data_IF_262242100092
#
_entry.id   IF_262242100092
#
_cell.length_a   1.000
_cell.length_b   1.000
_cell.length_c   1.000
_cell.angle_alpha   90.00
_cell.angle_beta   90.00
_cell.angle_gamma   90.00
#
_symmetry.space_group_name_H-M   'P 1'
#
loop_
_entity.id
_entity.type
_entity.pdbx_description
1 polymer ?
#
# COMPACT_ATOMS: atom_id res chain seq x y z
N UNK A 1 17.23 30.92 -22.65
CA UNK A 1 17.11 30.31 -23.90
C UNK A 1 16.62 29.01 -23.75
N UNK A 2 15.85 28.70 -23.10
CA UNK A 2 15.10 27.55 -22.58
C UNK A 2 13.82 27.09 -22.68
N UNK A 3 12.74 27.84 -22.98
CA UNK A 3 11.36 27.60 -23.60
C UNK A 3 10.83 27.24 -24.68
N UNK A 4 11.99 28.11 -25.93
CA UNK A 4 11.92 27.72 -27.21
C UNK A 4 11.95 26.17 -27.49
N UNK A 5 12.78 25.84 -26.83
CA UNK A 5 12.76 24.13 -27.50
C UNK A 5 11.95 22.91 -27.07
N UNK A 6 11.25 23.54 -25.88
CA UNK A 6 10.00 22.60 -25.68
C UNK A 6 8.89 23.22 -26.26
N UNK A 7 8.59 24.68 -26.16
CA UNK A 7 7.34 25.15 -27.35
C UNK A 7 7.11 24.88 -28.56
N UNK A 8 8.88 24.47 -29.44
CA UNK A 8 9.26 23.80 -30.75
C UNK A 8 8.40 22.54 -30.88
N UNK A 9 9.37 22.09 -29.53
CA UNK A 9 8.51 20.22 -30.03
C UNK A 9 7.29 20.02 -29.22
N UNK A 10 6.66 20.80 -28.55
CA UNK A 10 5.10 21.19 -28.63
C UNK A 10 4.60 21.42 -29.55
N UNK A 11 4.78 22.49 -30.36
CA UNK A 11 3.97 23.12 -32.10
C UNK A 11 4.46 22.27 -33.00
N UNK A 12 5.41 21.52 -33.16
CA UNK A 12 5.51 20.24 -34.18
C UNK A 12 5.08 19.09 -34.01
N UNK A 13 4.65 18.91 -32.47
CA UNK A 13 3.95 17.83 -32.07
C UNK A 13 2.18 17.86 -31.84
N UNK A 14 1.83 18.94 -32.07
CA UNK A 14 0.45 19.23 -32.23
C UNK A 14 -0.54 18.91 -33.29
N UNK A 15 0.06 18.52 -34.41
CA UNK A 15 -0.82 17.81 -35.48
C UNK A 15 -0.64 16.43 -35.60
N UNK A 16 -0.20 15.64 -34.51
CA UNK A 16 -0.52 14.28 -34.06
C UNK A 16 -0.42 13.75 -32.66
N UNK A 17 -0.37 14.76 -31.75
CA UNK A 17 -0.95 14.73 -30.83
C UNK A 17 -2.24 13.72 -30.65
N UNK A 18 -2.66 12.80 -29.73
CA UNK A 18 -3.75 12.27 -29.51
C UNK A 18 -3.47 12.70 -27.67
N UNK A 19 -3.72 13.84 -27.29
CA UNK A 19 -4.35 13.98 -25.73
C UNK A 19 -5.33 12.97 -24.88
N UNK A 20 -5.24 12.26 -24.19
CA UNK A 20 -5.83 11.12 -23.72
C UNK A 20 -6.64 12.06 -22.60
N UNK A 21 -8.10 12.44 -23.40
CA UNK A 21 -9.05 12.81 -21.60
C UNK A 21 -8.88 11.78 -20.76
N UNK A 22 -8.92 12.00 -19.71
CA UNK A 22 -9.30 10.69 -18.43
C UNK A 22 -10.60 10.27 -18.70
N UNK A 23 -10.60 9.01 -18.57
CA UNK A 23 -11.89 8.76 -18.64
C UNK A 23 -12.44 8.55 -16.88
N UNK A 24 -13.91 8.75 -16.80
CA UNK A 24 -14.18 9.01 -15.06
C UNK A 24 -13.94 7.73 -14.38
N UNK A 25 -13.44 7.79 -13.55
CA UNK A 25 -12.55 6.06 -12.66
C UNK A 25 -11.93 5.76 -12.96
N UNK A 26 -10.86 5.98 -14.12
CA UNK A 26 -9.70 5.19 -14.19
C UNK A 26 -8.31 6.54 -13.58
N UNK A 27 -7.46 6.09 -12.38
CA UNK A 27 -6.44 6.17 -11.75
C UNK A 27 -6.88 7.39 -10.68
N UNK A 28 -8.05 7.01 -9.73
CA UNK A 28 -8.28 8.42 -9.04
C UNK A 28 -7.26 8.50 -8.14
N UNK A 29 -6.62 8.17 -7.97
CA UNK A 29 -4.91 8.08 -7.30
C UNK A 29 -4.08 9.24 -7.71
N UNK A 30 -3.54 9.45 -8.85
CA UNK A 30 -3.09 10.21 -9.90
C UNK A 30 -4.29 11.64 -10.10
N UNK A 31 -5.09 11.39 -10.64
CA UNK A 31 -6.06 12.16 -11.22
C UNK A 31 -7.16 13.24 -10.09
N UNK A 32 -7.34 12.45 -9.00
CA UNK A 32 -8.04 13.33 -7.89
C UNK A 32 -7.17 13.48 -6.61
N UNK A 33 -6.45 12.00 -6.29
CA UNK A 33 -5.72 12.75 -5.08
C UNK A 33 -4.22 13.16 -5.34
N UNK A 34 -3.78 12.87 -6.04
CA UNK A 34 -2.84 13.78 -7.04
C UNK A 34 -2.75 14.78 -7.56
N UNK A 35 -3.74 15.01 -8.03
CA UNK A 35 -3.92 16.46 -8.97
C UNK A 35 -4.06 17.67 -8.16
N UNK A 36 -3.15 17.81 -7.30
CA UNK A 36 -3.01 19.25 -6.76
C UNK A 36 -2.12 20.18 -7.41
N UNK A 37 -2.39 21.56 -6.53
CA UNK A 37 -1.25 22.80 -7.11
C UNK A 37 0.48 22.39 -6.91
N UNK A 38 0.09 21.65 -5.66
CA UNK A 38 1.64 21.68 -5.02
C UNK A 38 2.00 19.53 -5.26
N UNK A 39 1.06 18.98 -5.78
CA UNK A 39 1.34 17.65 -6.07
C UNK A 39 1.75 17.66 -7.67
N UNK A 40 0.74 16.63 -8.52
CA UNK A 40 1.26 16.52 -9.76
C UNK A 40 -0.02 17.86 -10.45
N UNK A 41 0.70 18.78 -10.84
CA UNK A 41 0.00 19.52 -11.36
C UNK A 41 -0.77 19.34 -13.29
N UNK A 42 0.19 18.52 -13.60
CA UNK A 42 0.01 18.67 -14.98
C UNK A 42 0.60 17.19 -14.80
N UNK A 43 -0.40 16.30 -15.67
CA UNK A 43 -0.35 15.49 -16.52
C UNK A 43 -0.28 15.30 -17.91
N UNK A 44 0.73 15.04 -19.02
CA UNK A 44 0.20 15.20 -20.29
C UNK A 44 0.57 13.38 -20.71
N UNK A 45 -0.10 12.50 -21.68
CA UNK A 45 -0.04 11.70 -22.37
C UNK A 45 0.48 11.91 -23.76
N UNK A 46 0.79 11.30 -24.37
CA UNK A 46 1.42 11.31 -25.94
C UNK A 46 1.74 10.19 -26.01
N UNK A 47 1.32 9.63 -27.20
CA UNK A 47 1.87 8.19 -28.12
C UNK A 47 1.56 8.47 -29.61
N UNK A 48 2.10 7.72 -30.50
CA UNK A 48 1.98 7.77 -31.94
C UNK A 48 0.82 7.17 -32.17
N UNK A 49 -0.32 7.81 -32.83
CA UNK A 49 -1.55 7.19 -33.08
C UNK A 49 -1.56 5.88 -34.44
N UNK A 50 -1.97 4.90 -34.06
CA UNK A 50 -1.12 3.82 -34.95
C UNK A 50 -2.33 3.56 -35.80
N UNK A 51 -2.37 3.56 -37.19
CA UNK A 51 -2.73 3.75 -38.44
C UNK A 51 -3.58 2.09 -38.76
N UNK A 52 -3.23 1.05 -38.25
CA UNK A 52 -4.68 -0.08 -37.80
C UNK A 52 -4.98 -0.54 -36.77
N UNK A 53 -6.14 -0.60 -37.25
CA UNK A 53 -7.36 -1.21 -36.06
C UNK A 53 -6.59 -1.90 -35.56
N UNK A 54 -6.52 -1.83 -33.87
CA UNK A 54 -5.89 -2.97 -33.41
C UNK A 54 -4.43 -3.00 -32.96
N UNK A 55 -4.00 -2.28 -34.11
CA UNK A 55 -2.31 -2.22 -33.81
C UNK A 55 -2.03 -2.00 -32.73
N UNK A 56 -1.01 -2.20 -31.61
CA UNK A 56 -0.38 -2.09 -30.55
C UNK A 56 0.69 -0.42 -30.69
N UNK A 57 0.06 0.44 -29.82
CA UNK A 57 0.91 1.44 -29.09
C UNK A 57 1.92 0.84 -28.25
N UNK A 58 3.27 1.25 -28.55
CA UNK A 58 4.32 0.03 -28.10
C UNK A 58 5.23 0.98 -27.56
N UNK A 59 5.00 2.05 -28.00
CA UNK A 59 5.94 3.27 -26.74
C UNK A 59 4.53 4.53 -26.23
N UNK A 60 4.54 4.82 -25.06
CA UNK A 60 3.79 5.94 -24.37
C UNK A 60 4.89 7.12 -23.58
N UNK A 61 4.29 8.34 -23.70
CA UNK A 61 5.48 9.20 -23.51
C UNK A 61 4.49 10.35 -22.38
N UNK A 62 5.07 10.38 -21.37
CA UNK A 62 4.73 11.33 -20.36
C UNK A 62 4.97 12.56 -19.67
N UNK A 63 4.72 13.88 -20.25
CA UNK A 63 5.25 14.62 -19.62
C UNK A 63 4.43 15.12 -18.62
N UNK A 64 5.47 14.82 -16.94
CA UNK A 64 4.71 15.37 -16.12
C UNK A 64 5.63 16.62 -15.01
N UNK A 65 4.58 17.28 -14.29
CA UNK A 65 4.96 18.48 -13.56
C UNK A 65 5.31 17.35 -11.98
N UNK A 66 6.00 17.51 -10.62
CA UNK A 66 6.58 17.31 -9.80
C UNK A 66 6.45 18.32 -8.62
N UNK A 67 5.57 18.66 -8.12
CA UNK A 67 5.27 19.55 -7.17
C UNK A 67 6.33 19.63 -5.75
N UNK A 68 6.36 20.53 -4.74
CA UNK A 68 7.23 20.40 -3.50
C UNK A 68 6.07 19.54 -2.69
N UNK A 69 5.09 19.39 -2.71
CA UNK A 69 4.21 18.36 -1.59
C UNK A 69 4.88 16.49 -2.21
N UNK A 70 5.72 16.26 -2.99
CA UNK A 70 5.99 15.32 -2.95
C UNK A 70 7.03 15.01 -2.62
N UNK A 71 7.75 15.73 -2.33
CA UNK A 71 9.04 15.64 -1.59
C UNK A 71 9.35 14.72 -0.42
N UNK A 72 10.71 13.81 0.03
CA UNK A 72 10.60 13.03 0.53
C UNK A 72 12.14 13.60 1.41
N UNK A 73 12.88 14.48 1.06
CA UNK A 73 14.18 15.66 1.48
C UNK A 73 14.09 16.68 0.90
N UNK A 74 14.15 18.11 1.51
CA UNK A 74 14.14 19.17 0.99
C UNK A 74 14.63 19.09 -0.25
N UNK A 75 13.44 19.82 -0.92
CA UNK A 75 13.70 19.56 -2.85
C UNK A 75 14.06 18.21 -3.66
N UNK A 76 14.17 17.37 -3.27
CA UNK A 76 13.64 15.79 -3.95
C UNK A 76 12.81 15.61 -3.86
N UNK A 77 12.43 14.58 -4.48
CA UNK A 77 10.73 14.09 -4.47
C UNK A 77 11.31 12.93 -4.29
N UNK A 78 10.12 12.37 -3.18
CA UNK A 78 10.37 10.93 -2.47
C UNK A 78 10.41 9.99 -3.48
N UNK A 79 11.39 8.73 -3.44
CA UNK A 79 11.45 7.69 -4.38
C UNK A 79 10.23 6.88 -4.73
N UNK A 80 8.88 7.10 -3.78
CA UNK A 80 7.70 6.18 -3.63
C UNK A 80 6.63 7.28 -4.77
N UNK A 81 6.89 8.40 -4.94
CA UNK A 81 6.40 8.84 -5.74
C UNK A 81 7.06 8.84 -7.36
N UNK A 82 8.15 8.80 -7.38
CA UNK A 82 8.61 8.98 -8.50
C UNK A 82 8.62 7.15 -9.14
N UNK A 83 8.60 6.14 -8.19
CA UNK A 83 7.98 4.47 -8.56
C UNK A 83 6.61 4.46 -8.72
N UNK A 84 5.79 5.27 -8.07
CA UNK A 84 4.47 6.00 -8.65
C UNK A 84 3.88 6.18 -9.78
N UNK A 85 4.88 7.26 -10.22
CA UNK A 85 4.70 7.98 -11.93
C UNK A 85 5.46 6.96 -12.53
N UNK A 86 6.24 5.68 -12.37
CA UNK A 86 6.47 4.58 -13.53
C UNK A 86 5.66 3.86 -13.29
N UNK A 87 5.07 3.15 -12.55
CA UNK A 87 3.96 2.52 -12.29
C UNK A 87 2.79 2.56 -13.35
N UNK A 88 2.65 3.81 -13.31
CA UNK A 88 1.20 4.35 -13.79
C UNK A 88 1.58 4.46 -15.12
N UNK A 89 2.54 5.27 -15.78
CA UNK A 89 3.02 5.09 -16.35
C UNK A 89 2.90 3.91 -17.39
N UNK A 90 3.10 2.78 -16.88
CA UNK A 90 3.30 1.37 -17.68
C UNK A 90 1.82 1.03 -17.60
N UNK A 91 1.01 1.15 -16.53
CA UNK A 91 -0.10 0.98 -16.14
C UNK A 91 -1.22 1.67 -17.53
N UNK A 92 -0.71 2.74 -17.67
CA UNK A 92 -1.52 3.55 -18.68
C UNK A 92 -1.24 3.18 -20.21
N UNK A 93 0.30 2.59 -20.32
CA UNK A 93 -0.04 1.68 -21.58
C UNK A 93 -0.17 0.51 -22.21
N UNK A 94 -0.99 -0.11 -20.90
CA UNK A 94 -1.60 -0.83 -20.66
C UNK A 94 -3.17 -0.74 -20.91
N UNK A 95 -3.56 0.33 -20.42
CA UNK A 95 -5.07 0.83 -20.70
C UNK A 95 -4.89 1.38 -21.91
N UNK A 96 -4.39 1.69 -22.34
CA UNK A 96 -4.38 2.44 -24.17
C UNK A 96 -4.11 1.54 -24.83
N UNK A 97 -3.41 0.14 -24.70
CA UNK A 97 -3.57 -1.02 -25.75
C UNK A 97 -4.74 -1.83 -25.27
N UNK A 98 -5.69 -1.62 -24.18
CA UNK A 98 -6.69 -2.86 -24.06
C UNK A 98 -7.64 -1.64 -24.65
N UNK A 99 -7.91 -0.49 -24.77
CA UNK A 99 -8.95 0.47 -25.26
C UNK A 99 -8.76 0.13 -26.71
N UNK A 100 -7.72 -0.02 -27.04
CA UNK A 100 -7.63 -0.39 -28.96
C UNK A 100 -7.92 -2.12 -28.84
N UNK A 101 -8.39 -2.53 -27.91
CA UNK A 101 -8.24 -3.88 -28.33
C UNK A 101 -7.16 -4.63 -29.06
N UNK A 102 -5.75 -3.96 -28.69
CA UNK A 102 -4.84 -4.53 -29.28
C UNK A 102 -3.98 -5.17 -28.33
N UNK A 103 -4.50 -5.55 -27.02
CA UNK A 103 -3.65 -6.57 -26.39
C UNK A 103 -4.93 -7.61 -25.93
N UNK A 104 -4.74 -8.39 -25.54
CA UNK A 104 -6.01 -9.46 -24.78
C UNK A 104 -6.18 -9.59 -23.69
N UNK A 105 -7.52 -9.80 -23.49
CA UNK A 105 -8.08 -9.80 -21.87
C UNK A 105 -9.17 -8.70 -21.59
N UNK A 106 -9.29 -9.16 -20.41
CA UNK A 106 -10.60 -7.48 -19.80
C UNK A 106 -9.81 -6.85 -19.01
N UNK A 107 -8.11 -7.13 -17.95
CA UNK A 107 -7.93 -6.29 -17.49
C UNK A 107 -6.42 -7.19 -17.20
N UNK A 108 -5.40 -6.20 -16.74
CA UNK A 108 -4.14 -6.67 -16.50
C UNK A 108 -3.71 -5.85 -14.97
N UNK A 109 -3.20 -6.72 -14.07
CA UNK A 109 -2.45 -5.85 -12.98
C UNK A 109 -1.23 -5.93 -12.58
N UNK A 110 -0.48 -5.09 -12.25
CA UNK A 110 1.46 -5.03 -11.68
C UNK A 110 1.43 -6.23 -10.74
N UNK A 111 2.22 -7.01 -11.54
CA UNK A 111 2.76 -8.53 -10.25
C UNK A 111 4.12 -7.97 -9.96
N UNK A 112 4.58 -7.40 -10.91
CA UNK A 112 5.99 -7.20 -10.48
C UNK A 112 6.88 -5.72 -10.59
N UNK A 113 7.19 -5.04 -10.07
CA UNK A 113 7.58 -3.62 -10.10
C UNK A 113 9.42 -3.72 -9.41
N UNK A 114 10.20 -3.18 -10.27
CA UNK A 114 11.31 -2.96 -9.92
C UNK A 114 12.01 -1.16 -10.12
N UNK A 115 12.30 -0.45 -9.48
CA UNK A 115 12.75 0.73 -10.10
C UNK A 115 14.47 0.77 -9.48
N UNK A 116 15.20 1.37 -10.61
CA UNK A 116 16.08 2.09 -10.51
C UNK A 116 16.69 3.28 -10.36
N UNK A 117 17.00 4.26 -9.30
CA UNK A 117 17.18 5.31 -9.23
C UNK A 117 18.49 5.31 -9.36
N UNK A 118 19.41 6.65 -10.53
CA UNK A 118 20.08 6.51 -10.94
C UNK A 118 20.67 8.13 -10.47
N UNK A 119 19.67 9.13 -10.20
CA UNK A 119 20.25 10.34 -9.58
C UNK A 119 18.73 11.04 -9.06
N UNK A 120 18.81 11.68 -7.88
CA UNK A 120 17.77 12.38 -7.30
C UNK A 120 16.78 13.31 -8.33
N UNK A 121 15.29 13.22 -7.78
CA UNK A 121 14.50 13.54 -8.80
C UNK A 121 14.05 14.71 -7.87
N UNK A 122 14.16 16.18 -8.58
CA UNK A 122 14.25 17.58 -7.72
C UNK A 122 12.42 17.97 -8.29
N UNK A 123 11.91 18.17 -6.79
CA UNK A 123 10.82 18.67 -7.19
C UNK A 123 10.96 20.06 -7.75
N UNK A 124 8.95 20.63 -8.09
CA UNK A 124 8.94 21.58 -8.31
C UNK A 124 9.38 21.71 -9.86
N UNK A 125 9.64 20.82 -10.91
CA UNK A 125 10.42 20.41 -12.18
C UNK A 125 9.07 19.44 -12.77
N UNK A 126 9.19 19.53 -14.48
CA UNK A 126 9.07 19.29 -15.26
C UNK A 126 9.57 17.91 -15.76
N UNK A 127 9.49 16.60 -15.81
CA UNK A 127 10.37 15.34 -16.41
C UNK A 127 9.39 14.82 -17.52
N UNK A 128 10.03 13.83 -18.24
CA UNK A 128 9.55 13.02 -19.41
C UNK A 128 10.14 11.73 -18.89
N UNK A 129 8.80 10.91 -18.90
CA UNK A 129 8.60 9.79 -18.93
C UNK A 129 8.03 8.93 -19.73
N UNK A 130 8.92 7.62 -20.32
CA UNK A 130 8.65 6.79 -21.19
C UNK A 130 8.68 5.38 -21.18
N UNK A 131 7.70 5.14 -21.17
CA UNK A 131 7.16 3.83 -21.21
C UNK A 131 7.10 3.18 -22.78
N UNK A 132 7.67 1.58 -22.79
CA UNK A 132 7.68 0.70 -23.99
C UNK A 132 7.22 -0.65 -23.39
N UNK A 133 6.67 -1.21 -24.25
CA UNK A 133 6.33 -2.90 -24.45
C UNK A 133 8.03 -3.69 -24.62
N UNK A 134 8.13 -4.33 -23.60
CA UNK A 134 9.71 -4.67 -24.43
C UNK A 134 9.05 -6.36 -24.72
N UNK A 135 8.22 -6.85 -23.92
CA UNK A 135 7.97 -8.81 -24.72
C UNK A 135 6.49 -8.97 -24.10
N UNK A 136 5.95 -9.16 -24.77
CA UNK A 136 3.94 -9.91 -24.21
C UNK A 136 4.58 -11.49 -24.28
N UNK A 137 4.42 -12.49 -23.26
CA UNK A 137 4.57 -13.34 -22.92
C UNK A 137 3.26 -14.48 -22.26
N UNK A 138 2.88 -14.94 -23.03
CA UNK A 138 1.36 -15.57 -22.93
C UNK A 138 0.41 -14.72 -21.99
N UNK A 139 0.48 -14.69 -20.66
CA UNK A 139 -0.36 -13.95 -19.51
C UNK A 139 0.23 -12.77 -19.25
N UNK A 140 1.66 -12.75 -19.67
CA UNK A 140 2.76 -12.04 -18.63
C UNK A 140 3.03 -10.65 -19.69
N UNK A 141 2.89 -9.24 -19.28
CA UNK A 141 2.88 -8.45 -20.31
C UNK A 141 4.34 -7.26 -19.45
N UNK A 142 5.52 -7.63 -20.05
CA UNK A 142 7.03 -6.99 -19.95
C UNK A 142 6.62 -5.28 -20.33
N UNK A 143 6.99 -4.93 -19.52
CA UNK A 143 7.16 -2.89 -19.60
C UNK A 143 8.18 -2.41 -18.99
N UNK A 144 8.73 -1.71 -19.92
CA UNK A 144 10.25 -0.45 -19.07
C UNK A 144 9.98 0.55 -19.15
N UNK A 145 10.30 1.58 -18.51
CA UNK A 145 10.12 3.05 -18.97
C UNK A 145 11.39 3.61 -17.93
N UNK A 146 11.54 5.12 -18.58
CA UNK A 146 12.48 5.75 -18.15
C UNK A 146 12.33 6.92 -17.98
N UNK A 147 12.43 7.36 -16.49
CA UNK A 147 12.36 8.98 -15.93
C UNK A 147 13.77 10.35 -16.20
N UNK A 148 13.36 10.73 -17.48
CA UNK A 148 14.30 11.91 -18.18
C UNK A 148 13.90 13.17 -17.63
N UNK A 149 15.05 14.32 -17.00
CA UNK A 149 14.88 15.35 -17.41
C UNK A 149 14.40 16.56 -18.75
N UNK A 150 14.57 17.12 -18.47
CA UNK A 150 14.15 18.27 -19.48
C UNK A 150 15.53 18.54 -20.51
N UNK A 151 16.59 18.53 -19.88
CA UNK A 151 17.69 18.00 -20.57
C UNK A 151 18.47 16.75 -21.69
N UNK A 152 17.07 15.74 -21.14
CA UNK A 152 17.29 14.16 -21.33
C UNK A 152 18.16 13.51 -20.52
N UNK A 153 18.89 14.14 -19.02
CA UNK A 153 19.16 13.33 -18.58
C UNK A 153 18.23 12.47 -18.11
N UNK A 154 19.08 11.18 -17.76
CA UNK A 154 18.39 9.85 -16.99
C UNK A 154 18.10 9.75 -15.85
N UNK A 155 17.40 9.98 -14.68
CA UNK A 155 17.34 9.73 -13.57
C UNK A 155 17.15 8.67 -12.76
N UNK A 156 15.84 8.02 -13.41
CA UNK A 156 15.49 6.78 -13.16
C UNK A 156 14.70 5.49 -13.70
N UNK A 157 15.18 4.53 -14.15
CA UNK A 157 14.38 3.45 -14.83
C UNK A 157 13.38 2.39 -14.04
N UNK A 158 12.34 2.30 -15.03
CA UNK A 158 11.87 0.84 -13.93
C UNK A 158 11.65 -0.41 -15.01
N UNK A 159 11.10 -1.58 -14.45
CA UNK A 159 10.76 -2.63 -14.90
C UNK A 159 9.87 -3.42 -14.51
N UNK A 160 8.80 -3.54 -15.25
CA UNK A 160 7.26 -4.05 -14.85
C UNK A 160 7.18 -4.95 -15.85
N UNK A 161 5.96 -5.83 -14.63
CA UNK A 161 5.39 -6.97 -15.19
C UNK A 161 4.05 -7.03 -14.85
N UNK A 162 3.39 -7.08 -15.85
CA UNK A 162 1.72 -7.18 -15.42
C UNK A 162 1.19 -8.23 -15.94
N UNK A 163 0.13 -8.99 -15.13
CA UNK A 163 -0.46 -10.44 -15.11
C UNK A 163 -2.03 -10.11 -16.03
N UNK A 164 -1.85 -10.57 -17.34
CA UNK A 164 -3.77 -10.43 -17.52
C UNK A 164 -4.58 -11.89 -16.55
N UNK A 165 -5.54 -10.90 -15.78
CA UNK A 165 -6.46 -11.58 -15.18
C UNK A 165 -7.79 -12.39 -15.96
N UNK A 166 -7.87 -13.54 -15.33
CA UNK A 166 -9.29 -14.54 -16.15
C UNK A 166 -10.71 -13.83 -16.05
N UNK A 167 -11.17 -14.02 -16.67
CA UNK A 167 -12.65 -13.40 -16.64
C UNK A 167 -13.60 -13.57 -15.06
N UNK A 168 -13.54 -14.68 -14.37
CA UNK A 168 -13.73 -15.49 -13.55
C UNK A 168 -13.76 -14.34 -12.25
N UNK A 169 -12.59 -13.44 -12.65
CA UNK A 169 -11.98 -12.59 -11.19
C UNK A 169 -13.32 -10.80 -11.27
N UNK A 170 -13.96 -10.96 -12.58
CA UNK A 170 -14.47 -9.77 -13.30
C UNK A 170 -15.96 -9.37 -12.46
N UNK A 171 -16.57 -10.66 -12.25
CA UNK A 171 -18.38 -10.52 -11.99
C UNK A 171 -18.57 -9.64 -10.39
N UNK A 172 -17.50 -9.45 -9.49
CA UNK A 172 -18.01 -9.05 -8.52
C UNK A 172 -17.54 -7.36 -7.99
N UNK A 173 -16.88 -6.92 -8.98
CA UNK A 173 -16.77 -5.64 -9.13
C UNK A 173 -17.52 -4.41 -10.23
N UNK A 174 -18.31 -5.16 -11.15
CA UNK A 174 -18.66 -4.06 -11.79
C UNK A 174 -20.33 -3.47 -11.75
N UNK A 175 -20.86 -4.47 -10.90
CA UNK A 175 -22.52 -4.48 -10.38
C UNK A 175 -22.77 -3.48 -9.25
N UNK A 176 -21.70 -3.17 -8.84
CA UNK A 176 -22.04 -1.64 -7.92
C UNK A 176 -21.67 -0.11 -7.93
N UNK A 177 -21.70 0.31 -9.35
CA UNK A 177 -21.57 1.58 -9.36
C UNK A 177 -23.06 1.76 -10.20
N UNK A 178 -24.23 1.95 -9.79
CA UNK A 178 -25.65 2.63 -10.64
C UNK A 178 -26.87 1.85 -8.85
N UNK A 179 -26.70 3.12 -8.03
CA UNK A 179 -28.17 2.93 -7.11
C UNK A 179 -27.65 3.94 -5.96
N UNK A 180 -28.97 4.81 -5.91
CA UNK A 180 -28.67 5.70 -4.58
C UNK A 180 -28.98 4.92 -3.24
N UNK A 181 -27.85 4.62 -2.74
CA UNK A 181 -27.34 3.48 -1.19
C UNK A 181 -26.67 4.40 -0.41
N UNK A 182 -26.64 5.66 -0.54
CA UNK A 182 -25.32 6.59 0.51
C UNK A 182 -25.88 6.99 1.67
N UNK A 183 -27.28 6.84 1.64
CA UNK A 183 -27.79 7.32 2.61
C UNK A 183 -28.04 5.86 4.16
N UNK A 184 -28.31 4.71 4.01
CA UNK A 184 -28.41 4.05 4.78
C UNK A 184 -27.21 3.39 5.54
N UNK A 185 -25.69 3.80 4.87
CA UNK A 185 -24.68 3.40 6.18
C UNK A 185 -24.26 4.55 6.92
N UNK A 186 -24.33 6.07 7.04
CA UNK A 186 -24.45 7.17 7.48
C UNK A 186 -25.75 6.97 8.60
N UNK A 187 -26.98 6.24 8.79
CA UNK A 187 -27.99 6.36 9.62
C UNK A 187 -27.70 5.04 10.91
N UNK A 188 -26.76 3.85 10.29
CA UNK A 188 -26.33 2.55 11.58
C UNK A 188 -25.42 3.58 11.93
N UNK A 189 -24.37 4.23 11.51
CA UNK A 189 -23.30 4.75 12.67
C UNK A 189 -23.51 5.63 14.00
N UNK A 190 -24.48 5.81 13.72
CA UNK A 190 -24.86 7.45 14.05
C UNK A 190 -26.09 6.69 15.87
N UNK A 191 -26.27 5.54 15.11
CA UNK A 191 -27.48 4.80 16.22
C UNK A 191 -26.73 4.18 17.15
N UNK A 192 -25.26 3.43 16.93
CA UNK A 192 -24.57 2.88 18.22
C UNK A 192 -23.84 3.77 18.78
N UNK A 193 -23.17 4.95 18.20
CA UNK A 193 -22.39 5.26 19.37
C UNK A 193 -23.46 6.26 19.76
N UNK A 194 -23.55 5.66 21.77
CA UNK A 194 -24.68 6.55 22.41
C UNK A 194 -24.40 8.04 22.66
N UNK A 195 -24.85 9.17 22.52
CA UNK A 195 -24.85 10.38 22.73
C UNK A 195 -23.58 10.93 24.38
N UNK A 196 -22.61 10.78 23.67
CA UNK A 196 -22.01 11.34 24.89
C UNK A 196 -20.02 11.69 24.16
N UNK A 197 -19.98 13.06 24.18
CA UNK A 197 -18.69 13.84 23.56
C UNK A 197 -18.40 13.94 21.97
N UNK A 198 -19.74 14.80 21.18
CA UNK A 198 -19.14 16.09 20.17
C UNK A 198 -19.51 17.16 20.59
N UNK A 199 -19.53 18.23 21.46
CA UNK A 199 -19.13 19.11 22.09
C UNK A 199 -18.34 19.91 22.94
N UNK A 200 -17.04 19.74 22.31
CA UNK A 200 -16.00 21.37 22.36
C UNK A 200 -15.12 20.49 21.02
N UNK A 201 -14.82 21.00 20.01
CA UNK A 201 -13.46 21.04 19.03
C UNK A 201 -13.60 22.78 19.02
N UNK A 202 -12.41 23.38 19.78
CA UNK A 202 -11.92 24.83 19.69
C UNK A 202 -11.78 24.66 17.78
N UNK A 203 -11.82 25.63 17.29
CA UNK A 203 -11.40 26.42 16.85
C UNK A 203 -10.18 25.95 16.11
N UNK A 204 -9.19 25.49 15.14
CA UNK A 204 -7.85 25.48 14.78
C UNK A 204 -7.66 26.60 14.31
N UNK A 205 -7.09 27.78 15.31
CA UNK A 205 -6.99 29.45 15.20
C UNK A 205 -5.47 29.03 14.09
N UNK A 206 -4.88 30.11 13.07
CA UNK A 206 -3.95 30.33 12.31
C UNK A 206 -2.39 30.14 13.46
N UNK A 207 -1.27 29.08 12.67
CA UNK A 207 -0.68 28.98 13.55
C UNK A 207 0.66 30.34 12.95
N UNK A 208 1.11 30.45 13.89
CA UNK A 208 2.80 31.55 13.83
C UNK A 208 3.43 30.91 13.57
N UNK A 209 4.24 31.36 12.19
CA UNK A 209 5.82 31.45 12.01
C UNK A 209 6.53 31.27 13.00
N UNK A 210 7.12 29.92 12.89
CA UNK A 210 8.42 29.46 14.01
C UNK A 210 9.39 30.36 13.07
N UNK A 211 9.96 30.72 14.67
CA UNK A 211 11.68 31.41 14.47
C UNK A 211 12.66 30.48 14.67
N UNK A 212 13.82 30.16 13.57
CA UNK A 212 14.78 29.76 13.97
C UNK A 212 15.56 29.94 15.26
N UNK A 213 15.50 29.32 16.30
CA UNK A 213 16.50 29.36 17.38
C UNK A 213 16.26 28.41 18.76
N UNK A 214 15.63 27.06 18.28
CA UNK A 214 15.37 25.95 19.63
C UNK A 214 16.05 24.58 19.57
N UNK A 215 17.33 24.48 19.44
CA UNK A 215 17.79 23.01 19.40
C UNK A 215 17.08 22.34 20.79
N UNK A 216 15.95 22.00 21.37
CA UNK A 216 15.42 21.57 21.95
C UNK A 216 15.42 19.91 21.82
N UNK A 217 16.79 19.47 22.25
CA UNK A 217 16.81 18.09 22.30
C UNK A 217 15.08 17.39 22.78
N UNK A 218 15.20 16.57 21.59
CA UNK A 218 13.74 15.15 21.81
C UNK A 218 13.74 14.87 23.36
N UNK A 219 14.80 15.23 23.87
CA UNK A 219 15.44 14.36 25.32
C UNK A 219 13.88 14.93 26.79
N UNK A 220 13.76 15.95 26.28
CA UNK A 220 12.75 16.91 27.36
C UNK A 220 11.26 17.30 27.43
N UNK A 221 10.75 16.26 26.10
CA UNK A 221 9.29 16.44 25.82
C UNK A 221 8.56 14.95 26.76
N UNK A 222 9.33 14.24 27.75
CA UNK A 222 9.19 12.81 28.03
C UNK A 222 9.74 12.96 29.70
N UNK A 223 8.60 13.19 30.69
CA UNK A 223 9.33 13.02 31.78
C UNK A 223 9.98 11.41 32.04
N UNK A 224 11.42 11.53 32.89
CA UNK A 224 12.23 10.29 32.74
C UNK A 224 11.64 9.21 33.11
N UNK A 225 10.18 8.53 32.96
CA UNK A 225 9.58 7.38 33.39
C UNK A 225 10.65 6.38 32.67
N UNK A 226 11.52 5.60 33.65
CA UNK A 226 12.44 4.83 33.13
C UNK A 226 12.11 3.97 32.30
N UNK A 227 13.25 3.76 31.28
CA UNK A 227 13.22 3.01 30.26
C UNK A 227 12.38 1.77 29.92
N UNK A 228 11.48 0.96 30.07
CA UNK A 228 10.87 -0.07 30.01
C UNK A 228 12.20 -1.28 30.09
N UNK A 229 12.20 -2.20 30.89
CA UNK A 229 13.52 -3.20 30.81
C UNK A 229 13.22 -4.03 29.58
N UNK A 230 14.12 -4.94 28.77
CA UNK A 230 13.47 -5.67 27.56
C UNK A 230 13.09 -7.20 28.17
N UNK A 231 13.22 -7.90 29.29
CA UNK A 231 12.62 -8.77 30.10
C UNK A 231 10.92 -8.33 29.75
N UNK A 232 10.88 -6.98 30.29
CA UNK A 232 9.43 -6.77 30.84
C UNK A 232 8.67 -6.28 29.05
N UNK A 233 9.64 -6.09 28.10
CA UNK A 233 9.09 -5.52 26.81
C UNK A 233 8.61 -6.81 25.91
N UNK A 234 9.69 -7.70 26.49
CA UNK A 234 9.13 -9.13 25.62
C UNK A 234 7.89 -9.75 26.57
N UNK A 235 7.40 -9.79 27.51
CA UNK A 235 6.28 -10.39 28.36
C UNK A 235 5.57 -9.49 27.86
N UNK A 236 5.22 -8.22 27.71
CA UNK A 236 4.25 -7.37 27.66
C UNK A 236 3.77 -7.93 25.87
N UNK A 237 4.72 -8.07 25.17
CA UNK A 237 4.58 -8.43 23.47
C UNK A 237 3.94 -9.59 23.59
N UNK A 238 4.13 -10.77 24.49
CA UNK A 238 3.35 -11.98 24.81
C UNK A 238 2.16 -11.81 25.11
N UNK A 239 2.47 -11.02 25.99
CA UNK A 239 0.74 -10.66 26.73
C UNK A 239 -0.55 -10.16 25.68
N UNK A 240 -0.28 -9.26 24.67
CA UNK A 240 -0.46 -8.69 23.97
C UNK A 240 -1.03 -9.60 22.72
N UNK A 241 -0.18 -10.70 22.42
CA UNK A 241 -0.77 -11.76 21.08
C UNK A 241 -1.58 -12.60 22.01
N UNK A 242 -1.21 -12.55 23.50
CA UNK A 242 -2.23 -13.82 24.00
C UNK A 242 -3.44 -13.17 23.89
N UNK A 243 -3.90 -11.74 24.17
CA UNK A 243 -5.12 -11.38 24.81
C UNK A 243 -5.70 -10.90 22.80
N UNK A 244 -4.95 -10.81 22.32
CA UNK A 244 -5.93 -10.66 20.74
C UNK A 244 -6.08 -12.38 20.29
N UNK A 245 -5.21 -13.48 20.41
CA UNK A 245 -5.78 -15.11 20.51
C UNK A 245 -7.01 -15.43 21.33
N UNK A 246 -7.15 -14.92 22.59
CA UNK A 246 -7.78 -14.76 23.37
C UNK A 246 -9.29 -14.17 22.79
N UNK A 247 -9.73 -13.04 22.41
CA UNK A 247 -10.53 -12.24 22.01
C UNK A 247 -10.94 -13.11 20.76
N UNK A 248 -10.19 -13.78 20.29
CA UNK A 248 -10.49 -14.03 18.42
C UNK A 248 -11.13 -15.66 18.51
N UNK A 249 -10.69 -16.28 19.64
CA UNK A 249 -11.47 -17.51 20.20
C UNK A 249 -13.04 -16.93 20.53
N UNK A 250 -12.73 -16.22 21.87
CA UNK A 250 -14.30 -15.46 22.32
C UNK A 250 -15.31 -14.63 21.48
N UNK A 251 -15.01 -14.02 20.52
CA UNK A 251 -15.52 -13.65 19.91
C UNK A 251 -16.15 -14.24 18.50
N UNK A 252 -15.25 -15.52 18.24
CA UNK A 252 -15.75 -16.67 17.33
C UNK A 252 -16.58 -17.51 18.12
N UNK A 253 -16.93 -17.97 19.13
CA UNK A 253 -17.50 -18.64 20.41
C UNK A 253 -18.77 -17.39 20.06
N UNK A 254 -18.87 -16.23 20.29
CA UNK A 254 -20.08 -15.58 20.75
C UNK A 254 -20.82 -14.93 19.46
N UNK A 255 -19.82 -15.26 18.06
CA UNK A 255 -20.41 -14.98 16.67
C UNK A 255 -20.95 -15.82 16.23
N UNK A 256 -20.49 -17.14 16.70
CA UNK A 256 -21.59 -18.59 16.03
C UNK A 256 -22.83 -18.81 16.96
N UNK A 257 -22.85 -18.24 18.31
CA UNK A 257 -23.49 -18.19 19.46
C UNK A 257 -24.63 -17.63 19.22
N UNK A 258 -24.50 -15.74 18.54
CA UNK A 258 -25.11 -15.09 18.43
C UNK A 258 -25.95 -15.20 17.37
N UNK A 259 -25.24 -16.03 15.91
CA UNK A 259 -25.40 -15.98 14.34
C UNK A 259 -26.51 -17.06 14.59
N UNK A 260 -26.53 -17.93 15.45
CA UNK A 260 -27.28 -18.83 15.43
C UNK A 260 -28.73 -18.29 16.29
N UNK A 261 -28.57 -17.28 17.67
CA UNK A 261 -29.84 -16.93 17.52
C UNK A 261 -30.35 -15.93 17.31
N UNK A 262 -29.62 -14.91 16.23
CA UNK A 262 -30.55 -13.92 15.36
C UNK A 262 -31.06 -14.85 14.23
N UNK A 263 -30.15 -16.48 13.45
CA UNK A 263 -31.35 -16.81 12.63
C UNK A 263 -32.13 -17.31 13.11
N UNK A 264 -32.58 -17.78 14.15
CA UNK A 264 -33.91 -18.40 15.00
C UNK A 264 -34.91 -17.49 15.13
N UNK A 265 -34.42 -16.04 14.90
CA UNK A 265 -35.84 -15.15 14.48
C UNK A 265 -35.95 -15.09 13.66
N UNK A 266 -36.18 -16.22 12.21
CA UNK A 266 -36.42 -15.95 10.85
C UNK A 266 -35.63 -15.25 9.85
N UNK A 267 -34.69 -14.28 10.51
CA UNK A 267 -33.64 -13.58 9.51
C UNK A 267 -32.99 -14.11 8.61
N UNK A 268 -33.31 -15.49 8.29
CA UNK A 268 -32.25 -15.96 7.49
C UNK A 268 -33.11 -16.80 6.35
N UNK A 269 -34.64 -16.31 5.87
CA UNK A 269 -35.41 -16.37 5.07
C UNK A 269 -34.92 -16.03 3.42
N UNK A 270 -34.38 -14.73 3.71
CA UNK A 270 -33.86 -14.39 2.45
C UNK A 270 -32.31 -15.42 1.93
N UNK A 271 -32.14 -15.77 2.66
CA UNK A 271 -30.70 -16.46 2.37
C UNK A 271 -31.41 -18.03 1.55
N UNK A 272 -31.83 -18.39 2.93
CA UNK A 272 -32.56 -19.89 2.50
C UNK A 272 -33.19 -19.74 1.13
N UNK A 273 -33.75 -18.90 0.48
CA UNK A 273 -34.43 -18.58 -0.80
C UNK A 273 -33.26 -18.81 -2.13
N UNK A 274 -32.23 -17.82 -1.95
CA UNK A 274 -31.19 -17.63 -3.26
C UNK A 274 -30.41 -18.58 -2.95
N UNK A 275 -29.95 -19.48 -2.07
CA UNK A 275 -29.36 -20.52 -2.31
C UNK A 275 -29.60 -22.03 -2.24
N UNK A 276 -29.71 -22.64 -3.26
CA UNK A 276 -30.59 -23.60 -3.56
C UNK A 276 -29.94 -24.43 -2.86
N UNK A 277 -29.65 -24.77 -1.27
CA UNK A 277 -28.95 -25.95 -0.67
C UNK A 277 -30.05 -26.31 0.23
N UNK A 278 -29.53 -28.06 0.75
CA UNK A 278 -30.90 -28.21 1.81
C UNK A 278 -30.63 -26.63 3.29
N UNK A 279 -32.03 -26.40 3.65
CA UNK A 279 -31.99 -25.44 4.59
C UNK A 279 -31.34 -25.78 5.89
N UNK A 280 -30.77 -27.16 6.30
CA UNK A 280 -29.94 -27.58 7.38
C UNK A 280 -28.09 -26.73 7.01
N UNK A 281 -27.66 -27.10 6.24
CA UNK A 281 -26.94 -26.86 5.30
C UNK A 281 -26.46 -25.15 4.93
N UNK A 282 -27.51 -24.68 4.55
CA UNK A 282 -28.10 -23.06 4.72
C UNK A 282 -27.79 -22.20 6.02
N UNK A 283 -28.49 -22.77 7.08
CA UNK A 283 -28.59 -22.56 8.13
C UNK A 283 -27.25 -22.49 8.97
N UNK A 284 -26.07 -23.69 9.08
CA UNK A 284 -24.88 -24.20 9.40
C UNK A 284 -23.57 -23.73 8.64
N UNK A 285 -24.40 -23.14 7.53
CA UNK A 285 -23.16 -22.14 6.54
C UNK A 285 -23.03 -20.90 7.10
N UNK A 286 -23.99 -20.26 7.39
CA UNK A 286 -24.37 -18.40 8.26
C UNK A 286 -23.77 -18.92 9.12
N UNK A 287 -24.50 -19.66 10.11
CA UNK A 287 -23.50 -19.98 12.01
C UNK A 287 -22.37 -19.89 11.80
N UNK A 288 -21.50 -20.58 10.83
CA UNK A 288 -20.19 -20.62 10.90
C UNK A 288 -19.73 -19.04 10.25
N UNK A 289 -20.20 -18.84 9.25
CA UNK A 289 -19.75 -17.18 8.75
C UNK A 289 -20.20 -16.21 10.05
N UNK A 290 -21.24 -16.39 10.50
CA UNK A 290 -20.84 -15.48 11.80
C UNK A 290 -20.05 -16.14 13.00
N UNK A 291 -19.40 -16.97 13.56
CA UNK A 291 -18.61 -17.25 13.84
C UNK A 291 -17.03 -16.82 13.04
N UNK A 292 -16.59 -16.90 12.13
CA UNK A 292 -15.64 -16.36 11.12
C UNK A 292 -15.66 -14.71 11.31
N UNK A 293 -16.69 -14.00 11.55
CA UNK A 293 -16.67 -12.86 11.38
C UNK A 293 -16.33 -12.39 12.61
N UNK A 294 -17.37 -12.88 13.71
CA UNK A 294 -16.52 -13.12 15.45
C UNK A 294 -14.86 -13.05 15.49
N UNK A 295 -14.47 -14.33 14.78
CA UNK A 295 -13.05 -14.61 14.88
C UNK A 295 -11.91 -13.68 14.34
N UNK A 296 -12.45 -13.15 13.08
CA UNK A 296 -11.66 -11.93 12.32
C UNK A 296 -11.37 -10.63 13.43
N UNK A 297 -12.29 -10.54 13.42
CA UNK A 297 -12.73 -9.23 14.10
C UNK A 297 -12.24 -9.06 15.87
N UNK A 298 -11.92 -10.36 16.53
CA UNK A 298 -11.19 -10.57 17.31
C UNK A 298 -9.63 -9.82 17.89
N UNK A 299 -8.99 -10.00 16.82
CA UNK A 299 -7.65 -9.33 17.31
C UNK A 299 -7.26 -8.07 17.66
N UNK A 300 -8.35 -6.86 16.82
CA UNK A 300 -8.69 -5.96 16.34
C UNK A 300 -9.40 -5.41 18.04
N UNK A 301 -10.24 -5.86 18.34
CA UNK A 301 -11.14 -6.16 19.58
C UNK A 301 -9.66 -5.98 21.26
N UNK A 302 -9.31 -7.57 20.73
CA UNK A 302 -7.82 -7.43 21.49
C UNK A 302 -7.23 -6.53 21.64
N UNK A 303 -6.67 -6.21 20.97
CA UNK A 303 -5.81 -4.88 20.52
C UNK A 303 -6.39 -3.30 21.72
N UNK A 304 -7.44 -3.48 21.27
CA UNK A 304 -8.19 -2.06 22.40
C UNK A 304 -8.00 -1.70 23.69
N UNK A 305 -8.03 -3.35 23.93
CA UNK A 305 -8.71 -3.78 25.73
C UNK A 305 -7.21 -4.16 26.20
N UNK A 306 -6.20 -4.39 25.26
CA UNK A 306 -5.00 -4.64 25.58
C UNK A 306 -4.27 -3.15 25.94
N UNK A 307 -4.23 -2.11 25.11
CA UNK A 307 -4.13 -0.78 25.07
C UNK A 307 -4.73 -0.35 26.07
N UNK A 308 -6.16 -0.45 26.41
CA UNK A 308 -6.58 0.58 27.16
C UNK A 308 -6.24 -0.29 28.88
N UNK A 309 -6.08 -0.98 28.99
CA UNK A 309 -5.21 -1.92 30.00
C UNK A 309 -3.83 -1.64 30.32
N UNK A 310 -3.20 -1.43 29.40
CA UNK A 310 -1.88 -0.81 29.50
C UNK A 310 -0.96 0.35 29.21
N UNK A 311 -1.86 1.38 29.22
CA UNK A 311 -1.96 2.56 28.63
C UNK A 311 -0.90 3.54 29.29
N UNK A 312 -0.15 2.84 30.30
CA UNK A 312 0.91 3.36 31.37
C UNK A 312 2.08 3.03 30.25
N UNK A 313 2.34 1.63 30.43
CA UNK A 313 3.41 1.47 29.55
C UNK A 313 3.47 1.08 28.04
N UNK A 314 2.08 2.35 27.37
CA UNK A 314 2.14 1.94 25.63
C UNK A 314 2.73 2.94 24.87
N UNK A 315 3.39 4.16 25.54
CA UNK A 315 4.40 5.04 24.66
C UNK A 315 5.84 3.96 24.94
N UNK A 316 6.01 3.62 26.02
CA UNK A 316 7.50 3.03 26.08
C UNK A 316 7.54 1.80 25.80
N UNK A 317 6.44 1.06 25.61
CA UNK A 317 6.82 0.02 24.28
C UNK A 317 6.93 0.06 23.18
N UNK A 318 5.87 1.17 22.75
CA UNK A 318 6.56 1.56 21.24
C UNK A 318 8.11 2.28 20.81
N UNK A 319 8.48 3.42 22.03
CA UNK A 319 9.78 2.79 21.60
C UNK A 319 10.93 2.37 22.08
N UNK A 320 10.08 1.32 22.74
CA UNK A 320 11.31 -0.04 22.79
C UNK A 320 11.13 -0.82 21.55
N UNK A 321 10.59 -0.92 20.94
CA UNK A 321 9.18 -2.00 19.76
C UNK A 321 10.22 -1.14 18.71
N UNK A 322 10.78 0.23 17.93
CA UNK A 322 11.28 0.90 17.23
C UNK A 322 13.12 0.82 17.54
N UNK A 323 13.59 0.70 19.10
CA UNK A 323 15.02 0.35 18.88
C UNK A 323 14.72 -1.10 19.04
N UNK A 324 14.24 -1.75 19.26
CA UNK A 324 14.32 -3.11 18.55
C UNK A 324 14.53 -3.72 17.32
N UNK A 325 13.26 -2.77 16.70
CA UNK A 325 13.24 -2.91 14.90
C UNK A 325 15.02 -2.36 14.41
N UNK A 326 15.31 -1.04 15.00
CA UNK A 326 16.75 -1.02 14.59
C UNK A 326 17.75 -1.92 14.85
N UNK A 327 17.86 -2.35 16.00
CA UNK A 327 18.23 -3.33 16.36
C UNK A 327 18.21 -5.00 15.41
N UNK A 328 17.62 -5.29 15.12
CA UNK A 328 16.75 -6.18 13.92
C UNK A 328 17.58 -5.69 12.30
N UNK A 329 17.13 -4.63 12.19
CA UNK A 329 17.62 -3.99 10.81
C UNK A 329 18.86 -3.80 10.96
N UNK A 330 20.04 -3.28 11.90
CA UNK A 330 21.21 -3.41 11.96
C UNK A 330 22.23 -5.07 12.14
N UNK A 331 21.73 -6.08 12.59
CA UNK A 331 21.67 -7.34 12.77
C UNK A 331 21.70 -8.64 11.48
N UNK A 332 20.28 -8.21 10.51
CA UNK A 332 19.73 -9.25 9.67
C UNK A 332 20.67 -9.60 8.77
N UNK A 333 20.85 -10.57 8.49
CA UNK A 333 21.75 -10.71 7.23
C UNK A 333 21.02 -10.29 5.78
N UNK A 334 21.60 -10.14 4.38
CA UNK A 334 21.50 -10.30 3.32
C UNK A 334 20.74 -11.26 2.58
N UNK A 335 19.57 -11.37 2.58
CA UNK A 335 18.49 -12.65 1.62
C UNK A 335 19.09 -12.75 0.45
N UNK A 336 19.95 -12.04 -0.14
CA UNK A 336 20.11 -12.55 -1.14
C UNK A 336 21.71 -13.96 -1.59
N UNK A 337 21.90 -13.83 -0.48
CA UNK A 337 22.94 -14.85 -0.55
C UNK A 337 22.44 -15.90 0.30
N UNK A 338 21.12 -16.17 -0.03
CA UNK A 338 20.27 -17.69 0.30
C UNK A 338 20.99 -18.93 -0.65
N UNK A 339 20.96 -20.27 -0.35
CA UNK A 339 20.96 -21.11 -0.39
C UNK A 339 20.39 -22.16 -0.30
N UNK A 340 19.79 -23.68 -1.00
CA UNK A 340 19.28 -24.03 -0.44
C UNK A 340 19.43 -25.23 0.74
N UNK A 341 20.96 -25.64 0.51
CA UNK A 341 21.85 -25.65 2.34
C UNK A 341 22.17 -24.32 3.06
N UNK A 342 21.90 -23.44 3.07
CA UNK A 342 21.62 -22.18 4.09
C UNK A 342 20.80 -21.81 3.43
N UNK A 343 19.36 -21.50 4.32
CA UNK A 343 18.25 -20.73 3.91
C UNK A 343 18.81 -19.59 5.34
N UNK A 344 17.90 -18.49 4.77
CA UNK A 344 17.86 -17.60 5.43
C UNK A 344 17.46 -17.69 6.73
N UNK A 345 18.06 -17.40 7.71
CA UNK A 345 17.49 -17.64 9.34
C UNK A 345 16.31 -16.14 9.67
N UNK A 346 15.36 -16.77 10.64
CA UNK A 346 13.84 -15.25 10.63
C UNK A 346 14.51 -13.99 10.72
N UNK A 347 14.29 -13.71 9.12
CA UNK A 347 14.77 -12.55 9.07
C UNK A 347 14.10 -11.06 9.39
N UNK A 348 12.79 -11.08 9.99
CA UNK A 348 12.03 -10.12 10.21
C UNK A 348 12.43 -10.12 12.19
N UNK A 349 12.73 -10.83 12.78
CA UNK A 349 13.19 -11.75 13.94
C UNK A 349 11.30 -11.92 14.86
N UNK A 350 10.57 -12.17 14.27
CA UNK A 350 9.05 -13.02 14.63
C UNK A 350 8.72 -13.77 15.34
N UNK A 351 10.22 -14.65 15.40
CA UNK A 351 9.62 -15.58 16.58
C UNK A 351 10.93 -15.00 17.64
N UNK A 352 11.18 -14.00 17.88
CA UNK A 352 11.72 -13.62 19.29
C UNK A 352 10.94 -13.23 20.17
N UNK A 353 11.23 -13.55 21.35
CA UNK A 353 9.96 -13.70 22.15
C UNK A 353 10.70 -13.29 23.63
N UNK A 354 11.90 -13.47 23.92
CA UNK A 354 12.76 -12.88 24.82
C UNK A 354 14.35 -12.35 24.49
N UNK A 355 15.00 -12.01 25.48
CA UNK A 355 16.26 -11.90 25.36
C UNK A 355 17.39 -12.88 25.11
N UNK A 356 17.04 -14.09 25.78
CA UNK A 356 17.62 -15.29 25.44
C UNK A 356 17.50 -16.02 23.73
N UNK A 357 15.89 -15.54 23.24
CA UNK A 357 15.41 -15.41 22.17
C UNK A 357 16.27 -14.69 20.98
N UNK A 358 16.71 -13.41 21.92
CA UNK A 358 17.43 -12.65 20.63
C UNK A 358 18.55 -12.58 20.88
N UNK A 359 19.76 -13.24 21.40
CA UNK A 359 20.46 -14.00 21.50
C UNK A 359 21.17 -15.05 20.51
N UNK A 360 20.15 -15.87 20.45
CA UNK A 360 20.02 -16.54 19.76
C UNK A 360 19.69 -17.11 18.08
N UNK A 361 19.15 -15.84 18.09
CA UNK A 361 18.61 -15.17 16.79
C UNK A 361 20.30 -14.54 16.09
N UNK A 362 20.91 -13.80 17.26
CA UNK A 362 22.44 -13.08 16.64
C UNK A 362 23.11 -14.17 16.74
N UNK A 363 23.07 -15.40 17.33
CA UNK A 363 24.44 -16.38 16.64
C UNK A 363 24.05 -17.26 15.36
N UNK A 364 22.51 -17.32 14.81
CA UNK A 364 21.88 -17.98 13.96
C UNK A 364 22.42 -16.96 12.43
N UNK A 365 21.71 -15.83 13.25
CA UNK A 365 22.63 -14.66 11.73
C UNK A 365 23.90 -14.45 11.33
N UNK A 366 25.17 -14.73 12.46
CA UNK A 366 26.32 -15.05 12.40
C UNK A 366 26.78 -16.16 11.91
N UNK A 367 25.88 -17.20 12.12
CA UNK A 367 26.58 -18.69 11.40
C UNK A 367 25.80 -18.51 9.96
N UNK A 368 25.01 -18.37 9.86
CA UNK A 368 24.65 -17.95 8.25
C UNK A 368 25.96 -17.26 7.30
N UNK A 369 26.15 -15.89 8.05
CA UNK A 369 27.45 -15.24 7.56
C UNK A 369 28.44 -16.06 7.71
N UNK A 370 28.77 -16.95 8.35
CA UNK A 370 29.51 -17.81 8.75
C UNK A 370 30.02 -18.62 7.47
N UNK A 371 28.76 -19.34 7.18
CA UNK A 371 28.75 -20.23 6.08
C UNK A 371 29.13 -19.80 4.67
N UNK A 372 28.74 -18.19 4.68
CA UNK A 372 28.61 -17.65 3.49
C UNK A 372 30.35 -17.29 3.10
N UNK A 373 30.77 -17.45 3.96
CA UNK A 373 32.56 -16.86 3.64
C UNK A 373 33.35 -18.45 3.27
N UNK A 374 32.56 -19.35 4.12
CA UNK A 374 33.59 -20.72 3.69
C UNK A 374 33.25 -21.27 2.55
N UNK A 375 32.06 -21.02 2.11
CA UNK A 375 31.78 -21.36 0.69
C UNK A 375 32.27 -20.65 -0.93
N UNK A 376 32.75 -19.49 -0.61
CA UNK A 376 33.14 -18.53 -1.40
C UNK A 376 34.37 -18.60 -1.72
N UNK A 377 35.28 -19.18 -1.48
CA UNK A 377 36.83 -20.17 -1.19
C UNK A 377 36.59 -21.13 -2.41
#
# INVERSE_FOLDING_TARGET
>A
MTDNHVEAVLEAQRAQLVKIPWVHGESTYINQTLNTPETVPRFVLVYDKPTAPHQRVEVLRGIVTLGSGLSGHVDICHGGITTTILDEMMGLLVVANLRRQAIPGPAYMTAYLNTTFLRPVAANRTYVVVARIAKLEGRKLFITDTLEDGDGMLLAKGEGMFVRLKEKIFVLDCARTTGPDFAVIQLVTILLAGRACIANMPAISSCPTARENDTLTLHDRFPPSAPLDWNSFFRLRKQRRRWQLGFSVVLGVAGSGGGALFLSTGAAEWAVSLVPLEQFVTLGLMTTGFGLLGWLAGPSCGSLVFNALNRQHRAQMLLREVQFFARIKKHRVDPTASSMSNPVPDYYGEKISSVAGYRQWLKDQRAFNKKRTTFVR
#
